data_IF_267927570818
#
_entry.id   IF_267927570818
#
_cell.length_a   1.000
_cell.length_b   1.000
_cell.length_c   1.000
_cell.angle_alpha   90.00
_cell.angle_beta   90.00
_cell.angle_gamma   90.00
#
_symmetry.space_group_name_H-M   'P 1'
#
loop_
_entity.id
_entity.type
_entity.pdbx_description
1 polymer ?
#
# COMPACT_ATOMS: atom_id res chain seq x y z
N UNK A 1 -6.55 0.85 13.53
CA UNK A 1 -5.65 -0.75 13.44
C UNK A 1 -4.92 -0.79 12.33
N UNK A 2 -3.84 -1.28 13.09
CA UNK A 2 -2.43 -1.72 12.11
C UNK A 2 -2.57 -1.73 10.38
N UNK A 3 -3.34 -2.39 10.29
CA UNK A 3 -3.87 -2.55 8.41
C UNK A 3 -4.12 -1.75 7.72
N UNK A 4 -5.28 -0.69 8.94
CA UNK A 4 -5.26 1.14 7.64
C UNK A 4 -4.05 1.78 7.72
N UNK A 5 -3.41 1.77 9.09
CA UNK A 5 -2.03 1.98 8.79
C UNK A 5 -0.98 2.23 7.81
N UNK A 6 -0.96 0.62 7.53
CA UNK A 6 -0.18 0.33 6.72
C UNK A 6 -0.74 1.26 5.35
N UNK A 7 -2.04 1.06 5.12
CA UNK A 7 -2.82 1.65 4.04
C UNK A 7 -2.76 2.78 3.64
N UNK A 8 -2.65 3.59 4.66
CA UNK A 8 -2.32 5.58 4.73
C UNK A 8 -1.40 5.40 4.31
N UNK A 9 -0.35 4.94 5.10
CA UNK A 9 1.52 5.22 4.58
C UNK A 9 1.44 5.10 3.15
N UNK A 10 1.07 3.78 2.46
CA UNK A 10 1.26 3.46 1.12
C UNK A 10 0.39 4.54 0.22
N UNK A 11 -0.92 5.29 0.41
CA UNK A 11 -1.36 6.49 0.16
C UNK A 11 -0.45 7.33 0.04
N UNK A 12 0.52 7.87 0.97
CA UNK A 12 0.70 9.46 1.87
C UNK A 12 2.37 8.99 0.90
N UNK A 13 3.41 7.58 1.05
CA UNK A 13 4.64 7.61 0.09
C UNK A 13 4.06 7.82 -1.07
N UNK A 14 3.11 6.48 -1.82
CA UNK A 14 2.91 7.00 -3.17
C UNK A 14 2.82 8.37 -3.99
N UNK A 15 1.88 9.06 -3.05
CA UNK A 15 1.13 10.29 -3.62
C UNK A 15 2.79 11.10 -3.47
N UNK A 16 3.87 11.74 -2.57
CA UNK A 16 4.68 12.02 -2.57
C UNK A 16 5.43 11.91 -3.40
N UNK A 17 6.06 10.26 -4.03
CA UNK A 17 6.84 9.79 -4.52
C UNK A 17 6.55 10.03 -6.00
N UNK A 18 4.73 10.03 -6.84
CA UNK A 18 4.50 10.73 -7.63
C UNK A 18 5.13 12.02 -7.85
N UNK A 19 4.46 13.33 -7.01
CA UNK A 19 4.79 14.27 -6.62
C UNK A 19 6.31 14.46 -7.39
N UNK A 20 7.22 13.95 -6.40
CA UNK A 20 8.71 14.08 -6.59
C UNK A 20 9.23 13.81 -8.43
N UNK A 21 8.20 12.82 -8.51
CA UNK A 21 8.32 12.17 -10.45
C UNK A 21 8.12 12.91 -11.57
N UNK A 22 7.41 13.69 -11.05
CA UNK A 22 6.34 15.09 -11.51
C UNK A 22 7.44 16.10 -11.55
N UNK A 23 7.79 16.84 -10.87
CA UNK A 23 9.20 17.60 -10.66
C UNK A 23 10.72 17.49 -10.73
N UNK A 24 10.53 15.99 -11.54
CA UNK A 24 12.09 15.66 -12.04
C UNK A 24 12.88 15.37 -10.74
N UNK A 25 12.61 15.14 -9.65
CA UNK A 25 13.72 15.22 -8.59
C UNK A 25 13.54 13.19 -8.41
N UNK A 26 12.83 12.57 -8.69
CA UNK A 26 13.18 11.14 -9.06
C UNK A 26 13.10 10.69 -10.92
N UNK A 27 13.63 9.70 -11.68
CA UNK A 27 13.65 9.44 -12.64
C UNK A 27 12.36 8.84 -12.70
N UNK A 28 11.75 9.06 -14.03
CA UNK A 28 10.36 8.76 -14.75
C UNK A 28 10.15 7.40 -14.91
N UNK A 29 9.28 6.47 -14.21
CA UNK A 29 8.63 5.46 -14.50
C UNK A 29 7.61 4.78 -15.68
N UNK A 30 7.65 3.67 -16.24
CA UNK A 30 6.89 3.24 -17.23
C UNK A 30 5.64 3.15 -16.76
N UNK A 31 5.21 3.28 -15.37
CA UNK A 31 3.89 3.19 -14.62
C UNK A 31 3.68 4.84 -14.72
N UNK A 32 4.62 5.76 -13.91
CA UNK A 32 4.30 7.11 -13.86
C UNK A 32 3.79 7.67 -15.20
N UNK A 33 4.82 7.18 -16.33
CA UNK A 33 4.50 7.94 -17.89
C UNK A 33 2.73 7.49 -18.17
N UNK A 34 2.27 6.10 -17.63
CA UNK A 34 0.79 5.61 -17.97
C UNK A 34 -0.02 5.63 -17.16
N UNK A 35 0.27 7.02 -15.90
CA UNK A 35 -0.87 7.24 -15.06
C UNK A 35 -1.90 7.97 -15.77
N UNK A 36 -2.65 7.76 -15.78
CA UNK A 36 -4.19 8.46 -16.88
C UNK A 36 -4.52 9.57 -15.37
N UNK A 37 -4.60 10.96 -16.41
CA UNK A 37 -5.61 11.95 -15.60
C UNK A 37 -6.69 12.81 -16.58
N UNK A 38 -7.50 13.03 -15.28
CA UNK A 38 -8.68 13.37 -15.69
C UNK A 38 -8.57 15.01 -17.16
N UNK A 39 -9.15 14.89 -17.77
CA UNK A 39 -9.56 15.78 -18.63
C UNK A 39 -9.70 17.48 -18.04
N UNK A 40 -10.16 17.07 -17.01
CA UNK A 40 -10.67 19.10 -15.73
C UNK A 40 -9.25 18.80 -15.28
N UNK A 41 -8.05 17.65 -14.57
CA UNK A 41 -7.28 18.07 -14.39
C UNK A 41 -5.95 18.55 -15.14
N UNK A 42 -6.17 17.54 -16.39
CA UNK A 42 -5.10 18.50 -17.85
C UNK A 42 -5.59 19.83 -17.67
N UNK A 43 -6.40 19.95 -17.78
CA UNK A 43 -6.96 21.72 -18.35
C UNK A 43 -6.46 22.46 -16.94
N UNK A 44 -6.67 22.71 -15.76
CA UNK A 44 -6.40 22.85 -14.72
C UNK A 44 -4.58 22.80 -14.61
N UNK A 45 -3.70 22.29 -14.89
CA UNK A 45 -2.33 21.76 -14.87
C UNK A 45 -1.17 23.37 -16.12
N UNK A 46 -2.31 22.49 -17.48
CA UNK A 46 -1.73 23.25 -18.31
C UNK A 46 -2.26 25.12 -17.96
N UNK A 47 -3.32 25.67 -17.28
CA UNK A 47 -3.28 26.80 -17.06
C UNK A 47 -2.54 27.37 -16.19
N UNK A 48 -1.87 26.13 -14.77
CA UNK A 48 -1.11 26.94 -14.07
C UNK A 48 0.11 25.72 -13.76
N UNK A 49 1.11 25.87 -14.45
CA UNK A 49 2.43 25.16 -14.92
C UNK A 49 2.90 25.18 -13.71
N UNK A 50 3.05 26.15 -12.74
CA UNK A 50 4.06 26.22 -11.71
C UNK A 50 3.22 25.62 -10.07
N UNK A 51 2.40 25.29 -10.13
CA UNK A 51 1.26 24.72 -8.97
C UNK A 51 0.70 22.61 -9.23
N UNK A 52 1.35 22.50 -8.41
CA UNK A 52 1.53 21.05 -8.24
C UNK A 52 0.11 20.59 -7.90
N UNK A 53 -0.80 21.15 -7.31
CA UNK A 53 -2.14 21.34 -6.03
C UNK A 53 -2.80 20.42 -7.12
N UNK A 54 -3.12 20.67 -8.15
CA UNK A 54 -3.73 19.42 -9.08
C UNK A 54 -3.52 18.47 -9.18
N UNK A 55 -2.27 18.03 -9.47
CA UNK A 55 -1.71 16.95 -9.65
C UNK A 55 -1.76 15.60 -8.25
N UNK A 56 -1.08 16.68 -6.59
CA UNK A 56 -1.79 15.98 -6.01
C UNK A 56 -3.18 15.91 -5.76
N UNK A 57 -4.33 16.88 -6.16
CA UNK A 57 -5.97 16.47 -5.72
C UNK A 57 -5.91 15.19 -6.79
N UNK A 58 -5.43 15.04 -8.17
CA UNK A 58 -5.86 14.09 -8.84
C UNK A 58 -5.86 13.03 -8.52
N UNK A 59 -4.22 12.57 -7.69
CA UNK A 59 -3.71 11.29 -6.99
C UNK A 59 -4.87 10.93 -6.25
N UNK A 60 -4.79 11.88 -5.18
CA UNK A 60 -5.76 11.48 -3.74
C UNK A 60 -7.08 11.24 -4.48
N UNK A 61 -7.76 11.75 -5.89
CA UNK A 61 -9.34 11.42 -5.77
C UNK A 61 -8.94 10.00 -6.59
N UNK A 62 -8.07 9.77 -7.34
CA UNK A 62 -7.42 8.62 -8.08
C UNK A 62 -7.53 7.39 -6.78
N UNK A 63 -6.72 7.41 -5.87
CA UNK A 63 -6.28 6.48 -4.58
C UNK A 63 -6.93 6.36 -3.74
N UNK A 64 -8.31 7.37 -3.32
CA UNK A 64 -8.92 7.28 -2.73
C UNK A 64 -10.11 6.28 -2.20
N UNK A 65 -10.25 5.99 -3.34
CA UNK A 65 -10.84 4.44 -3.28
C UNK A 65 -10.53 2.95 -3.49
N UNK A 66 -9.41 3.17 -3.49
CA UNK A 66 -8.24 2.34 -3.35
C UNK A 66 -7.32 1.28 -2.14
N UNK A 67 -7.63 0.72 -1.69
CA UNK A 67 -6.97 -0.01 -0.95
C UNK A 67 -5.64 -0.48 -1.06
N UNK A 68 -4.69 -0.23 -0.84
CA UNK A 68 -3.07 -0.68 -0.47
C UNK A 68 -2.87 -1.57 0.78
N UNK A 69 -3.27 -2.36 0.85
CA UNK A 69 -2.97 -3.48 2.11
C UNK A 69 -2.98 -4.69 0.88
N UNK A 70 -3.14 -5.41 0.24
CA UNK A 70 -2.83 -6.51 -0.95
C UNK A 70 -1.23 -6.18 -1.06
N UNK A 71 -0.63 -7.00 -1.37
CA UNK A 71 0.78 -7.46 -1.83
C UNK A 71 1.25 -6.48 -3.02
N UNK A 72 0.25 -6.59 -4.05
CA UNK A 72 0.34 -7.11 -5.52
C UNK A 72 -0.50 -5.03 -5.55
N UNK A 73 -1.76 -5.05 -5.02
CA UNK A 73 -1.64 -3.19 -5.33
C UNK A 73 -0.51 -2.44 -4.37
N UNK A 74 -0.06 -2.72 -3.30
CA UNK A 74 1.31 -1.77 -2.87
C UNK A 74 2.05 -1.94 -3.98
N UNK A 75 2.54 -3.07 -4.50
CA UNK A 75 3.70 -2.98 -5.53
C UNK A 75 3.52 -2.24 -6.81
N UNK A 76 1.83 -2.43 -7.29
CA UNK A 76 1.44 -1.46 -8.42
C UNK A 76 1.68 0.17 -8.36
N UNK A 77 0.93 1.21 -6.72
CA UNK A 77 1.22 1.96 -6.28
C UNK A 77 3.06 2.06 -6.35
N UNK A 78 3.76 1.57 -5.94
CA UNK A 78 4.87 1.87 -5.67
C UNK A 78 5.73 2.01 -7.27
N UNK A 79 5.40 1.13 -8.54
CA UNK A 79 6.04 1.35 -9.60
C UNK A 79 5.31 2.94 -10.00
N UNK A 80 4.48 3.78 -9.41
CA UNK A 80 4.62 4.63 -9.89
C UNK A 80 5.66 5.74 -9.89
N UNK A 81 5.98 5.47 -8.74
CA UNK A 81 6.92 6.29 -7.95
C UNK A 81 8.62 5.80 -8.53
N UNK A 82 8.47 4.66 -8.44
CA UNK A 82 10.39 3.52 -8.27
C UNK A 82 10.12 1.85 -9.04
N UNK A 83 10.91 2.20 -9.99
CA UNK A 83 11.48 0.86 -10.55
C UNK A 83 11.92 0.14 -9.92
N UNK A 84 11.96 -0.07 -9.13
CA UNK A 84 12.60 -1.54 -8.15
C UNK A 84 11.90 -2.69 -7.96
N UNK A 85 12.17 -3.87 -7.71
CA UNK A 85 11.79 -5.38 -7.38
C UNK A 85 11.38 -5.02 -6.30
N UNK A 86 10.18 -4.61 -5.71
CA UNK A 86 9.69 -3.79 -4.19
C UNK A 86 9.58 -5.42 -3.35
N UNK A 87 9.12 -6.11 -3.77
CA UNK A 87 9.26 -7.29 -2.78
C UNK A 87 10.56 -8.27 -2.20
N UNK A 88 11.46 -8.53 -3.45
CA UNK A 88 12.71 -8.78 -3.55
C UNK A 88 13.90 -8.28 -2.60
N UNK A 89 13.35 -6.57 -2.89
CA UNK A 89 13.98 -5.62 -2.05
C UNK A 89 13.68 -5.38 -0.33
N UNK A 90 12.45 -5.67 -0.11
CA UNK A 90 12.01 -5.51 1.07
C UNK A 90 12.63 -6.64 1.76
N UNK A 91 11.68 -8.10 1.15
CA UNK A 91 12.61 -9.28 1.30
C UNK A 91 13.94 -9.19 1.91
N UNK A 92 14.51 -8.75 0.88
CA UNK A 92 16.17 -8.45 1.56
C UNK A 92 16.52 -7.75 2.90
N UNK A 93 15.75 -6.79 2.68
CA UNK A 93 16.19 -6.02 4.10
C UNK A 93 15.42 -6.85 5.50
N UNK A 94 14.48 -7.57 5.29
CA UNK A 94 13.75 -8.79 6.34
C UNK A 94 14.07 -9.88 6.14
N UNK A 95 14.99 -9.94 5.66
CA UNK A 95 16.05 -11.85 5.67
C UNK A 95 15.11 -12.42 5.33
N UNK A 96 14.00 -12.48 4.55
CA UNK A 96 13.29 -12.65 4.67
C UNK A 96 13.25 -13.51 2.99
N UNK A 97 12.20 -14.73 1.96
CA UNK A 97 11.78 -14.81 0.88
C UNK A 97 10.45 -13.24 0.88
N UNK A 98 10.73 -13.34 -1.17
CA UNK A 98 9.88 -12.60 -1.33
C UNK A 98 8.56 -13.46 -1.05
N UNK A 99 8.31 -14.30 -1.42
CA UNK A 99 7.40 -14.92 -0.95
C UNK A 99 6.68 -15.39 0.47
N UNK A 100 7.46 -15.11 1.41
CA UNK A 100 7.13 -15.35 3.00
C UNK A 100 6.54 -13.80 3.29
N UNK A 101 7.42 -12.50 3.29
CA UNK A 101 6.75 -11.60 2.90
C UNK A 101 5.23 -11.37 2.66
N UNK A 102 5.23 -11.78 1.26
CA UNK A 102 3.55 -11.43 0.70
C UNK A 102 2.62 -12.13 1.20
N UNK A 103 3.16 -13.24 2.13
CA UNK A 103 2.23 -14.37 2.38
C UNK A 103 1.75 -14.53 3.11
N UNK A 104 2.61 -13.56 4.43
CA UNK A 104 2.38 -13.09 6.19
C UNK A 104 1.66 -11.63 5.95
N UNK A 105 1.70 -10.56 4.97
CA UNK A 105 1.04 -9.97 4.63
C UNK A 105 -0.27 -10.18 3.98
N UNK A 106 -1.00 -11.18 3.65
CA UNK A 106 -1.99 -11.53 2.91
C UNK A 106 -2.49 -11.84 3.84
N UNK A 107 -2.02 -13.08 4.86
CA UNK A 107 -2.51 -13.69 5.95
C UNK A 107 -2.87 -12.30 7.18
N UNK A 108 -2.57 -11.53 7.42
CA UNK A 108 -2.64 -10.60 7.67
C UNK A 108 -3.99 -9.80 7.72
N UNK A 109 -4.24 -9.27 6.27
CA UNK A 109 -5.54 -8.61 5.84
C UNK A 109 -6.52 -9.16 5.58
N UNK A 110 -6.46 -10.93 5.39
CA UNK A 110 -7.27 -11.50 5.31
C UNK A 110 -7.86 -12.03 6.81
N UNK A 111 -7.10 -12.11 8.10
CA UNK A 111 -7.13 -11.97 9.07
C UNK A 111 -8.55 -10.76 9.72
N UNK A 112 -7.81 -9.57 9.28
CA UNK A 112 -8.43 -8.33 9.60
C UNK A 112 -10.10 -8.17 8.54
N UNK A 113 -10.16 -8.56 7.40
CA UNK A 113 -11.29 -8.66 6.74
C UNK A 113 -12.04 -9.80 7.45
N UNK A 114 -11.85 -10.73 7.48
CA UNK A 114 -12.67 -11.98 8.43
C UNK A 114 -13.32 -11.02 10.15
N UNK A 115 -12.79 -10.70 10.51
CA UNK A 115 -12.83 -10.02 11.73
C UNK A 115 -14.43 -8.74 11.79
N UNK A 116 -13.85 -8.16 10.53
CA UNK A 116 -14.61 -6.75 10.07
C UNK A 116 -15.86 -7.31 9.41
N UNK A 117 -15.51 -8.14 8.14
CA UNK A 117 -16.84 -8.39 7.26
C UNK A 117 -17.39 -9.94 7.66
N UNK A 118 -16.52 -10.72 8.35
CA UNK A 118 -16.97 -12.44 8.33
C UNK A 118 -17.94 -12.60 9.65
N UNK A 119 -18.13 -11.34 10.70
CA UNK A 119 -18.05 -11.56 12.75
C UNK A 119 -16.93 -12.49 13.19
N UNK A 120 -15.74 -12.52 12.57
CA UNK A 120 -14.95 -13.57 12.79
C UNK A 120 -15.31 -14.97 13.28
N UNK A 121 -16.31 -15.61 12.16
CA UNK A 121 -16.99 -16.79 12.27
C UNK A 121 -15.98 -17.76 11.77
N UNK A 122 -16.30 -19.00 12.36
CA UNK A 122 -15.00 -19.84 12.33
C UNK A 122 -16.22 -20.95 11.02
N UNK A 123 -15.51 -21.37 10.21
CA UNK A 123 -16.36 -21.89 9.11
C UNK A 123 -16.27 -23.52 9.42
N UNK A 124 -15.64 -24.22 9.97
CA UNK A 124 -15.28 -25.50 10.49
C UNK A 124 -16.09 -25.73 11.48
N UNK A 125 -17.12 -25.44 12.12
CA UNK A 125 -18.15 -25.54 13.04
C UNK A 125 -19.75 -24.42 12.58
N UNK A 126 -20.01 -24.58 11.88
CA UNK A 126 -21.31 -23.97 11.65
C UNK A 126 -22.47 -24.11 12.04
N UNK A 127 -23.04 -22.87 13.33
CA UNK A 127 -23.96 -23.19 14.05
C UNK A 127 -23.35 -22.89 15.22
N UNK A 128 -22.29 -22.71 16.04
CA UNK A 128 -21.62 -22.69 17.26
C UNK A 128 -21.82 -20.91 17.54
N UNK A 129 -21.53 -20.39 16.74
CA UNK A 129 -21.00 -18.53 17.03
C UNK A 129 -19.49 -18.81 17.52
N UNK A 130 -18.78 -19.55 17.02
CA UNK A 130 -17.50 -19.88 17.52
C UNK A 130 -16.25 -19.11 16.32
N UNK A 131 -15.54 -17.93 17.25
CA UNK A 131 -14.92 -16.82 16.72
C UNK A 131 -13.45 -17.71 16.30
N UNK A 132 -12.81 -17.26 15.49
CA UNK A 132 -11.58 -17.49 15.35
C UNK A 132 -10.26 -17.43 16.78
N UNK A 133 -9.42 -18.22 17.07
CA UNK A 133 -9.14 -17.73 18.14
C UNK A 133 -8.24 -16.62 17.71
N UNK A 134 -7.85 -16.00 18.83
CA UNK A 134 -7.02 -14.51 18.74
C UNK A 134 -6.27 -14.69 19.89
N UNK A 135 -4.80 -14.31 19.89
CA UNK A 135 -4.08 -13.97 21.33
C UNK A 135 -3.87 -12.38 21.88
N UNK A 136 -3.19 -12.39 22.14
CA UNK A 136 -2.58 -10.55 22.21
C UNK A 136 -0.90 -10.84 21.52
N UNK A 137 -0.24 -11.85 21.66
CA UNK A 137 0.90 -12.47 20.72
C UNK A 137 0.54 -12.45 19.27
N UNK A 138 -1.11 -12.71 18.79
CA UNK A 138 -0.97 -12.96 17.71
C UNK A 138 -1.05 -11.27 17.24
N UNK A 139 -1.55 -10.45 17.73
CA UNK A 139 -1.63 -8.79 17.52
C UNK A 139 -0.64 -8.14 17.23
N UNK A 140 0.30 -9.07 18.57
CA UNK A 140 1.65 -8.07 18.48
C UNK A 140 2.92 -8.03 17.54
N UNK A 141 2.94 -9.69 17.02
CA UNK A 141 3.51 -10.39 15.70
C UNK A 141 2.82 -9.49 14.44
N UNK A 142 1.87 -9.16 14.54
CA UNK A 142 0.84 -8.74 13.20
C UNK A 142 1.40 -7.31 12.85
N UNK A 143 1.29 -6.40 14.01
CA UNK A 143 1.26 -5.53 14.56
C UNK A 143 3.20 -4.94 14.07
N UNK A 144 4.27 -5.75 14.64
CA UNK A 144 5.34 -5.74 14.35
C UNK A 144 6.12 -5.62 13.40
N UNK A 145 5.36 -6.92 12.41
CA UNK A 145 5.67 -7.03 10.96
C UNK A 145 5.15 -6.15 10.34
N UNK A 146 4.16 -5.70 10.24
CA UNK A 146 3.23 -4.32 9.11
C UNK A 146 4.79 -2.97 9.23
N UNK A 147 5.11 -2.88 10.88
CA UNK A 147 6.42 -1.99 11.01
C UNK A 147 6.82 -2.21 10.31
N UNK A 148 7.99 -3.52 10.77
CA UNK A 148 8.90 -3.93 9.72
C UNK A 148 8.68 -3.93 8.28
N UNK A 149 7.82 -3.87 7.65
CA UNK A 149 7.62 -3.79 6.06
C UNK A 149 7.50 -2.57 5.51
N UNK A 150 6.41 -1.63 6.57
CA UNK A 150 6.96 -0.21 6.72
C UNK A 150 7.85 0.74 6.22
N UNK A 151 8.74 0.38 7.23
CA UNK A 151 10.16 0.33 7.25
C UNK A 151 10.84 0.19 6.34
N UNK A 152 10.97 -1.22 6.17
CA UNK A 152 11.91 -1.65 4.65
C UNK A 152 11.32 -0.95 3.63
N UNK A 153 9.91 -0.76 2.87
CA UNK A 153 9.51 -0.14 1.86
C UNK A 153 10.16 1.27 2.03
N UNK A 154 10.03 1.93 3.57
CA UNK A 154 10.89 3.28 3.37
C UNK A 154 12.30 3.00 3.00
N UNK A 155 13.24 2.02 3.41
CA UNK A 155 14.03 2.48 3.04
C UNK A 155 14.80 1.89 1.57
N UNK A 156 14.00 1.02 0.65
CA UNK A 156 13.98 0.62 -0.26
C UNK A 156 13.88 1.59 -1.28
N UNK A 157 12.61 2.61 -0.89
CA UNK A 157 12.63 3.31 -1.97
C UNK A 157 12.71 4.70 -1.90
N UNK A 158 13.23 5.50 -0.98
CA UNK A 158 14.15 6.46 -0.61
C UNK A 158 15.34 6.13 -0.81
#
# INVERSE_FOLDING_TARGET
>A
MIVSALDHYIHEITRVGMLEVYDRKRPQTNASLRFQVTMEATMTGISKPSENDWFDREIRDKHGYQAFQHPDNIANAVRLFSSCELWRAVASELNLTDQDVKNRLRAIVNRRNQIVHEADLDPSYPGTGNRWPISPADVTSASDFIQDVCEAIHTVVN
#
